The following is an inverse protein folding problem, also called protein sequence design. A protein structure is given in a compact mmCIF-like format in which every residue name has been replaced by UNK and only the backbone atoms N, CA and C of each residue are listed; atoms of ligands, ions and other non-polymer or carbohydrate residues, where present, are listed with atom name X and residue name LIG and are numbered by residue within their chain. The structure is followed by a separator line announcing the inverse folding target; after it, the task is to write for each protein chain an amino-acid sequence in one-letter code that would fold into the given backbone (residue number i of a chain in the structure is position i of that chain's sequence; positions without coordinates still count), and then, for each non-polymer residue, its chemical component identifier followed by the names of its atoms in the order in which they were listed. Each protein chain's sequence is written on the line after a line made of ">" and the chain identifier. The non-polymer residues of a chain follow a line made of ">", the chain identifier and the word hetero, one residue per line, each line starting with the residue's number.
data_IF_357151429390
#
_entry.id   IF_357151429390
#
_cell.length_a   1.000
_cell.length_b   1.000
_cell.length_c   1.000
_cell.angle_alpha   90.00
_cell.angle_beta   90.00
_cell.angle_gamma   90.00
#
_symmetry.space_group_name_H-M   'P 1'
#
loop_
_entity.id
_entity.type
_entity.pdbx_description
1 polymer ?
#
# COMPACT_ATOMS: atom_id res chain seq x y z
N UNK A 1 6.22 -4.39 -16.99
CA UNK A 1 5.72 -3.90 -15.37
C UNK A 1 3.97 -4.20 -15.84
N UNK A 2 3.37 -5.46 -15.55
CA UNK A 2 2.05 -5.66 -15.45
C UNK A 2 1.06 -4.82 -13.99
N UNK A 3 0.61 -3.69 -14.36
CA UNK A 3 0.14 -3.37 -12.94
C UNK A 3 -0.89 -3.98 -12.36
N UNK A 4 -1.74 -4.81 -13.00
CA UNK A 4 -2.78 -5.18 -12.77
C UNK A 4 -2.62 -6.68 -11.62
N UNK A 5 -1.37 -7.48 -12.41
CA UNK A 5 -1.10 -8.33 -11.14
C UNK A 5 0.33 -7.98 -10.87
N UNK A 6 0.58 -6.65 -9.98
CA UNK A 6 1.74 -6.21 -9.82
C UNK A 6 2.69 -7.05 -8.97
N UNK A 7 2.17 -8.69 -8.04
CA UNK A 7 3.28 -9.03 -7.08
C UNK A 7 3.54 -10.32 -8.01
N UNK A 8 3.13 -10.70 -9.04
CA UNK A 8 3.72 -11.46 -9.78
C UNK A 8 4.96 -11.27 -10.79
N UNK A 9 4.48 -10.02 -11.17
CA UNK A 9 5.56 -9.06 -12.03
C UNK A 9 7.35 -9.08 -11.55
N UNK A 10 6.77 -8.54 -9.86
CA UNK A 10 7.79 -8.31 -9.16
C UNK A 10 8.90 -9.58 -9.15
N UNK A 11 8.23 -10.78 -8.71
CA UNK A 11 8.61 -11.85 -8.62
C UNK A 11 9.54 -12.90 -9.73
N UNK A 12 8.66 -12.29 -10.96
CA UNK A 12 9.24 -12.42 -11.96
C UNK A 12 10.76 -11.69 -12.30
N UNK A 13 10.92 -10.29 -12.09
CA UNK A 13 11.90 -9.68 -11.93
C UNK A 13 13.07 -9.95 -11.28
N UNK A 14 12.57 -10.14 -9.67
CA UNK A 14 13.97 -10.99 -8.89
C UNK A 14 14.15 -11.94 -9.40
N UNK A 15 13.67 -12.93 -10.21
CA UNK A 15 13.67 -13.88 -10.44
C UNK A 15 15.09 -14.48 -11.75
N UNK A 16 15.24 -13.00 -12.20
CA UNK A 16 15.60 -12.32 -13.64
C UNK A 16 16.94 -11.42 -12.84
N UNK A 17 16.67 -10.58 -12.20
CA UNK A 17 17.87 -9.31 -11.72
C UNK A 17 18.09 -9.51 -10.49
N UNK A 18 17.69 -10.50 -9.99
CA UNK A 18 18.12 -10.95 -8.24
C UNK A 18 17.42 -10.37 -7.31
N UNK A 19 17.79 -10.47 -5.51
CA UNK A 19 17.04 -9.92 -4.63
C UNK A 19 17.30 -8.09 -4.74
N UNK A 20 17.66 -7.64 -5.29
CA UNK A 20 17.78 -5.86 -5.33
C UNK A 20 17.91 -5.19 -6.76
N UNK A 21 17.33 -4.83 -7.76
CA UNK A 21 17.25 -4.35 -8.75
C UNK A 21 16.91 -2.51 -9.03
N UNK A 22 17.26 -1.89 -9.64
CA UNK A 22 16.45 -0.86 -9.91
C UNK A 22 15.18 -0.39 -10.77
N UNK A 23 14.46 -0.19 -10.77
CA UNK A 23 13.13 0.32 -12.08
C UNK A 23 13.01 1.59 -12.14
N UNK A 24 13.09 2.03 -13.38
CA UNK A 24 12.49 3.86 -13.37
C UNK A 24 11.15 3.67 -13.60
N UNK A 25 10.31 4.24 -12.26
CA UNK A 25 9.33 4.13 -11.96
C UNK A 25 8.52 5.78 -12.46
N UNK A 26 7.72 5.62 -14.18
CA UNK A 26 7.52 7.48 -14.44
C UNK A 26 8.80 7.73 -14.88
N UNK A 27 9.13 8.48 -13.68
CA UNK A 27 10.31 9.41 -14.43
C UNK A 27 11.34 9.82 -13.17
N UNK A 28 11.18 9.16 -12.17
CA UNK A 28 12.23 8.85 -11.21
C UNK A 28 12.69 7.10 -11.18
N UNK A 29 13.80 7.01 -11.23
CA UNK A 29 14.40 5.71 -10.70
C UNK A 29 14.08 5.10 -9.38
N UNK A 30 13.68 4.21 -8.86
CA UNK A 30 13.41 3.42 -7.95
C UNK A 30 14.23 2.31 -7.40
N UNK A 31 14.25 1.84 -6.26
CA UNK A 31 15.11 0.82 -6.37
C UNK A 31 14.24 -0.29 -5.78
N UNK A 32 14.37 -1.60 -6.22
CA UNK A 32 13.23 -2.57 -5.74
C UNK A 32 14.17 -3.72 -4.96
N UNK A 33 13.33 -3.78 -3.48
CA UNK A 33 14.04 -4.96 -2.87
C UNK A 33 12.93 -5.89 -2.32
N UNK A 34 13.45 -7.55 -2.94
CA UNK A 34 12.57 -8.61 -2.60
C UNK A 34 13.15 -9.52 -2.17
N UNK A 35 14.57 -9.37 -1.65
CA UNK A 35 14.83 -10.43 -1.05
C UNK A 35 14.70 -10.39 0.49
N UNK A 36 14.19 -11.02 1.45
CA UNK A 36 14.27 -11.27 2.76
C UNK A 36 15.26 -10.86 3.90
N UNK A 37 16.75 -10.78 3.28
CA UNK A 37 17.66 -10.53 3.85
C UNK A 37 17.87 -9.39 3.67
N UNK A 38 17.98 -8.41 2.14
CA UNK A 38 17.83 -6.90 1.79
C UNK A 38 17.24 -6.29 2.51
N UNK A 39 15.75 -6.67 2.86
CA UNK A 39 14.78 -6.05 3.24
C UNK A 39 15.00 -6.14 5.11
N UNK A 40 15.50 -6.99 5.31
CA UNK A 40 15.99 -7.05 6.91
C UNK A 40 17.17 -5.84 7.10
N UNK A 41 18.15 -5.94 6.17
CA UNK A 41 19.34 -5.42 6.38
C UNK A 41 19.05 -3.96 6.26
N UNK A 42 17.85 -3.29 5.19
CA UNK A 42 17.39 -2.26 4.99
C UNK A 42 16.80 -1.30 6.34
N UNK A 43 15.66 -2.30 6.75
CA UNK A 43 14.92 -1.45 7.65
C UNK A 43 15.53 -1.96 8.97
N UNK A 44 16.72 -2.22 9.35
CA UNK A 44 17.28 -2.64 10.57
C UNK A 44 18.71 -1.10 10.53
N UNK A 45 19.40 -1.46 9.68
CA UNK A 45 20.76 -0.34 9.50
C UNK A 45 19.91 0.85 8.56
N UNK A 46 19.17 1.17 7.84
CA UNK A 46 19.13 2.36 7.08
C UNK A 46 17.60 2.78 7.19
N UNK A 47 17.35 2.62 8.20
CA UNK A 47 16.00 2.75 9.07
C UNK A 47 15.39 4.48 8.56
N UNK A 48 16.54 4.87 9.12
CA UNK A 48 16.51 6.72 9.23
C UNK A 48 16.27 6.91 7.90
N UNK A 49 17.05 6.52 6.86
CA UNK A 49 17.60 6.73 5.45
C UNK A 49 16.17 6.47 4.38
N UNK A 50 15.94 5.26 4.96
CA UNK A 50 14.17 4.97 4.28
C UNK A 50 13.37 5.13 4.62
N UNK A 51 12.73 5.69 5.96
CA UNK A 51 11.84 5.88 6.72
C UNK A 51 10.91 6.59 5.67
N UNK A 52 11.81 8.27 4.88
CA UNK A 52 11.02 9.09 4.01
C UNK A 52 10.58 8.16 3.43
N UNK A 53 8.90 8.82 2.55
CA UNK A 53 7.80 8.26 1.81
C UNK A 53 8.13 9.56 0.52
N UNK A 54 8.17 8.62 -0.63
CA UNK A 54 8.42 10.02 -1.21
C UNK A 54 7.49 10.08 -1.80
N UNK A 55 7.12 11.30 -2.22
CA UNK A 55 5.61 11.94 -2.63
C UNK A 55 5.37 11.22 -4.20
N UNK A 56 4.69 10.13 -3.85
CA UNK A 56 3.93 9.55 -4.63
C UNK A 56 2.64 10.11 -4.99
N UNK A 57 2.38 10.63 -6.45
CA UNK A 57 1.45 11.68 -7.10
C UNK A 57 -0.15 10.76 -7.04
N UNK A 58 0.09 9.12 -7.14
CA UNK A 58 -0.96 8.62 -7.44
C UNK A 58 -2.43 8.51 -6.26
N UNK A 59 -1.64 8.75 -4.52
CA UNK A 59 -2.75 9.10 -3.67
C UNK A 59 -3.22 10.12 -3.69
N UNK A 60 -3.13 11.03 -4.22
CA UNK A 60 -3.70 12.83 -5.08
C UNK A 60 -4.53 12.02 -5.73
N UNK A 61 -4.73 11.36 -6.79
CA UNK A 61 -5.43 10.99 -7.88
C UNK A 61 -6.54 9.85 -7.75
N UNK A 62 -6.16 9.21 -6.44
CA UNK A 62 -6.77 8.04 -6.29
C UNK A 62 -8.55 8.71 -5.64
N UNK A 63 -8.69 9.80 -5.73
CA UNK A 63 -10.22 10.61 -5.56
C UNK A 63 -10.99 9.40 -5.01
N UNK A 64 -10.99 8.76 -3.62
CA UNK A 64 -11.80 8.20 -3.12
C UNK A 64 -13.63 8.49 -2.98
N UNK A 65 -14.55 7.94 -4.46
CA UNK A 65 -15.37 8.51 -4.28
C UNK A 65 -16.58 7.38 -3.43
N UNK A 66 -17.55 8.11 -2.79
CA UNK A 66 -18.39 7.32 -2.07
C UNK A 66 -19.72 7.49 -2.99
N UNK A 67 -20.36 6.13 -3.15
CA UNK A 67 -21.70 5.93 -3.88
C UNK A 67 -21.62 5.18 -4.65
N UNK A 68 -22.16 3.80 -4.55
CA UNK A 68 -22.72 2.90 -5.66
C UNK A 68 -24.33 2.25 -4.57
N UNK A 69 -25.11 2.97 -4.40
CA UNK A 69 -26.28 1.96 -4.01
C UNK A 69 -26.65 0.71 -4.77
N UNK A 70 -26.78 -0.58 -4.25
CA UNK A 70 -27.72 -1.31 -5.18
C UNK A 70 -27.05 -2.37 -5.64
N UNK A 71 -25.65 -3.10 -5.22
CA UNK A 71 -24.90 -4.05 -6.00
C UNK A 71 -25.54 -5.43 -5.02
N UNK A 72 -24.94 -6.38 -5.27
CA UNK A 72 -24.86 -7.63 -4.62
C UNK A 72 -23.83 -6.97 -3.28
N UNK A 73 -23.55 -7.41 -2.24
CA UNK A 73 -22.93 -7.10 -1.01
C UNK A 73 -21.50 -7.72 -1.07
N UNK A 74 -21.00 -6.97 -1.50
CA UNK A 74 -19.37 -7.09 -1.63
C UNK A 74 -18.84 -6.59 -0.02
N UNK A 75 -18.06 -7.78 0.89
CA UNK A 75 -18.03 -7.51 1.93
C UNK A 75 -16.66 -6.48 2.77
N UNK A 76 -15.89 -6.79 1.51
CA UNK A 76 -14.69 -5.62 1.16
C UNK A 76 -14.70 -4.37 2.13
N UNK A 77 -15.95 -3.69 1.28
CA UNK A 77 -15.81 -2.20 2.12
C UNK A 77 -16.25 -2.19 3.79
N UNK A 78 -17.78 -2.96 4.26
CA UNK A 78 -17.82 -3.76 5.59
C UNK A 78 -16.58 -3.92 6.39
N UNK A 79 -15.68 -4.69 6.09
CA UNK A 79 -14.43 -5.24 6.52
C UNK A 79 -13.53 -4.06 6.93
N UNK A 80 -13.17 -2.96 5.55
CA UNK A 80 -12.07 -2.23 5.66
C UNK A 80 -12.49 -0.98 6.81
N UNK A 81 -13.70 -0.55 7.23
CA UNK A 81 -14.72 0.09 7.96
C UNK A 81 -14.49 -0.26 9.29
N UNK A 82 -14.65 -1.70 9.13
CA UNK A 82 -14.60 -2.07 10.76
C UNK A 82 -13.04 -2.46 11.55
N UNK A 83 -12.05 -2.52 10.47
CA UNK A 83 -10.71 -2.53 10.51
C UNK A 83 -10.00 -1.14 11.01
N UNK A 84 -10.77 -0.34 10.34
CA UNK A 84 -10.55 1.13 10.61
C UNK A 84 -11.16 1.39 12.18
N UNK A 85 -12.02 0.77 12.47
CA UNK A 85 -12.65 1.52 13.80
C UNK A 85 -12.29 0.38 14.86
N UNK A 86 -11.51 -0.57 14.29
CA UNK A 86 -10.76 -1.32 15.84
C UNK A 86 -9.52 -0.32 15.77
N UNK A 87 -8.70 -0.02 14.73
CA UNK A 87 -7.42 1.51 15.55
C UNK A 87 -8.15 2.36 15.53
N UNK A 88 -8.96 3.16 15.13
CA UNK A 88 -9.42 4.50 15.84
C UNK A 88 -9.36 4.16 17.48
N UNK A 89 -10.66 2.96 17.70
CA UNK A 89 -10.79 2.35 19.19
C UNK A 89 -9.19 2.54 19.97
N UNK A 90 -8.52 1.78 19.24
CA UNK A 90 -7.11 1.47 20.48
C UNK A 90 -6.65 2.87 20.04
N UNK A 91 -6.26 4.15 19.33
CA UNK A 91 -5.71 5.36 19.03
C UNK A 91 -6.19 5.77 19.68
N UNK A 92 -7.84 6.03 19.95
CA UNK A 92 -8.35 7.48 19.97
C UNK A 92 -9.23 7.33 21.07
N UNK A 93 -8.94 5.72 21.41
CA UNK A 93 -10.42 5.54 22.42
C UNK A 93 -12.10 5.89 21.89
N UNK A 94 -12.40 6.27 20.52
CA UNK A 94 -13.36 6.45 19.74
C UNK A 94 -13.90 5.51 18.53
N UNK A 95 -14.53 5.15 18.27
CA UNK A 95 -15.55 4.57 17.19
C UNK A 95 -16.06 5.47 16.08
N UNK A 96 -16.11 5.04 14.78
CA UNK A 96 -16.60 6.19 13.60
C UNK A 96 -18.01 5.44 13.53
N UNK A 97 -19.31 5.75 12.79
CA UNK A 97 -20.17 5.11 12.44
C UNK A 97 -19.97 4.76 11.38
N UNK A 98 -20.60 3.16 11.03
CA UNK A 98 -20.33 2.64 9.64
C UNK A 98 -21.00 3.79 8.60
N UNK A 99 -21.75 4.68 8.82
CA UNK A 99 -22.47 5.14 7.88
C UNK A 99 -21.79 7.05 7.71
N UNK A 100 -20.45 6.66 8.09
CA UNK A 100 -19.41 7.72 8.14
C UNK A 100 -19.03 8.68 7.07
N UNK A 101 -19.60 9.39 6.02
CA UNK A 101 -19.23 9.94 5.01
C UNK A 101 -17.62 9.94 4.64
N UNK A 102 -17.13 10.33 5.46
CA UNK A 102 -15.76 10.40 6.24
C UNK A 102 -15.05 9.28 6.25
N UNK A 103 -15.48 7.88 6.76
CA UNK A 103 -14.81 6.62 6.67
C UNK A 103 -15.24 6.02 5.68
#
# INVERSE_FOLDING_TARGET
>A
MDLHNMPHSMYKLQNRYGDVFSLQMAWKPMVVINGLKAMKEMLLTCGEDTADRPPVPIFEYLGVKPGSQGQPINPNPMLNKSTCNVIASLIFARRFEYEDPFL
#
